data_IF_629763417976
#
_entry.id   IF_629763417976
#
_cell.length_a   1.000
_cell.length_b   1.000
_cell.length_c   1.000
_cell.angle_alpha   90.00
_cell.angle_beta   90.00
_cell.angle_gamma   90.00
#
_symmetry.space_group_name_H-M   'P 1'
#
loop_
_entity.id
_entity.type
_entity.pdbx_description
1 polymer ?
#
# COMPACT_ATOMS: atom_id res chain seq x y z
N UNK A 1 11.25 10.96 17.27
CA UNK A 1 9.80 9.70 17.70
C UNK A 1 9.29 9.07 19.04
N UNK A 2 9.55 10.17 19.80
CA UNK A 2 8.90 9.61 21.34
C UNK A 2 7.79 9.59 21.64
N UNK A 3 6.88 10.25 21.05
CA UNK A 3 5.04 10.59 21.01
C UNK A 3 4.12 9.08 20.87
N UNK A 4 4.99 7.74 20.23
CA UNK A 4 4.25 6.71 19.75
C UNK A 4 4.37 5.72 21.35
N UNK A 5 4.97 5.88 22.32
CA UNK A 5 4.86 4.11 22.93
C UNK A 5 3.64 4.57 24.16
N UNK A 6 2.59 5.46 23.77
CA UNK A 6 1.92 5.55 25.06
C UNK A 6 0.04 5.38 24.62
N UNK A 7 -0.16 5.45 23.10
CA UNK A 7 -1.13 5.52 22.14
C UNK A 7 -1.42 4.12 22.15
N UNK A 8 -2.15 3.18 23.28
CA UNK A 8 -2.72 1.90 23.26
C UNK A 8 -4.08 1.39 23.13
N UNK A 9 -4.23 1.42 21.73
CA UNK A 9 -5.74 0.74 21.64
C UNK A 9 -6.41 1.94 20.31
N UNK A 10 -5.93 2.94 19.53
CA UNK A 10 -7.02 3.18 18.71
C UNK A 10 -6.47 2.15 16.99
N UNK A 11 -7.86 1.86 16.29
CA UNK A 11 -7.68 1.50 15.23
C UNK A 11 -6.66 2.32 14.50
N UNK A 12 -6.90 3.72 14.51
CA UNK A 12 -6.65 5.28 13.72
C UNK A 12 -5.04 5.13 13.84
N UNK A 13 -4.51 4.57 14.36
CA UNK A 13 -2.73 4.57 14.29
C UNK A 13 -2.06 3.60 13.63
N UNK A 14 -2.56 2.66 13.20
CA UNK A 14 -2.12 1.83 12.52
C UNK A 14 -2.59 2.29 10.93
N UNK A 15 -3.52 2.93 10.63
CA UNK A 15 -4.22 2.97 9.67
C UNK A 15 -3.39 4.30 9.32
N UNK A 16 -2.87 5.34 9.76
CA UNK A 16 -1.88 6.63 9.99
C UNK A 16 -0.84 5.99 9.84
N UNK A 17 -0.01 5.08 10.28
CA UNK A 17 1.54 4.72 10.11
C UNK A 17 1.36 4.17 8.51
N UNK A 18 0.35 2.97 8.13
CA UNK A 18 0.29 2.58 6.76
C UNK A 18 0.05 3.53 5.56
N UNK A 19 -0.47 4.58 5.91
CA UNK A 19 -0.59 6.04 4.92
C UNK A 19 0.91 6.68 5.11
N UNK A 20 0.91 6.87 6.31
CA UNK A 20 2.39 7.71 6.52
C UNK A 20 3.73 6.85 5.21
N UNK A 21 3.50 5.74 5.74
CA UNK A 21 4.86 5.08 5.04
C UNK A 21 4.52 4.63 3.66
N UNK A 22 3.59 4.69 2.82
CA UNK A 22 3.01 4.67 1.94
C UNK A 22 3.33 6.20 0.89
N UNK A 23 3.38 6.96 1.42
CA UNK A 23 3.53 8.30 1.68
C UNK A 23 4.97 8.75 1.21
N UNK A 24 5.89 8.12 2.03
CA UNK A 24 7.00 7.93 2.20
C UNK A 24 7.92 6.99 1.14
N UNK A 25 7.36 6.09 0.73
CA UNK A 25 7.63 4.94 -0.14
C UNK A 25 7.38 5.97 -1.58
N UNK A 26 6.26 6.61 -1.93
CA UNK A 26 6.33 7.35 -2.96
C UNK A 26 7.31 8.79 -3.31
N UNK A 27 7.56 9.00 -2.11
CA UNK A 27 8.53 10.33 -1.93
C UNK A 27 9.93 9.89 -2.02
N UNK A 28 10.39 8.79 -1.58
CA UNK A 28 11.33 7.87 -2.04
C UNK A 28 11.83 8.07 -3.13
N UNK A 29 10.60 7.49 -4.38
CA UNK A 29 10.97 7.27 -5.59
C UNK A 29 11.52 8.62 -6.36
N UNK A 30 10.52 9.90 -5.98
CA UNK A 30 10.70 11.08 -6.53
C UNK A 30 11.90 11.64 -5.91
N UNK A 31 12.35 11.90 -5.01
CA UNK A 31 13.37 12.54 -4.33
C UNK A 31 14.65 12.16 -4.22
N UNK A 32 14.71 10.99 -4.17
CA UNK A 32 15.94 10.24 -3.99
C UNK A 32 16.31 10.24 -2.57
N UNK A 33 16.14 10.89 -1.58
CA UNK A 33 16.15 11.57 -0.30
C UNK A 33 16.13 9.92 0.52
N UNK A 34 17.04 9.18 0.85
CA UNK A 34 17.42 8.40 1.93
C UNK A 34 16.58 8.70 3.49
N UNK A 35 16.20 9.70 3.76
CA UNK A 35 15.07 9.86 4.87
C UNK A 35 13.97 8.79 5.12
N UNK A 36 13.28 9.42 3.57
CA UNK A 36 11.95 8.76 3.74
C UNK A 36 11.97 7.05 3.58
N UNK A 37 13.07 6.40 2.64
CA UNK A 37 12.71 5.19 2.73
C UNK A 37 12.92 4.82 4.59
N UNK A 38 14.17 4.95 5.41
CA UNK A 38 14.20 5.19 6.74
C UNK A 38 13.00 5.19 7.70
N UNK A 39 12.21 6.37 7.65
CA UNK A 39 11.27 6.41 7.73
C UNK A 39 9.96 5.63 7.78
N UNK A 40 9.90 5.20 5.81
CA UNK A 40 8.99 3.94 5.63
C UNK A 40 9.00 2.71 6.60
N UNK A 41 10.60 1.95 6.63
CA UNK A 41 11.13 0.92 6.97
C UNK A 41 10.88 1.35 8.86
N UNK A 42 10.71 2.06 9.32
CA UNK A 42 10.57 2.61 11.09
C UNK A 42 9.22 1.97 11.00
N UNK A 43 8.10 3.27 9.74
CA UNK A 43 6.46 2.35 10.15
C UNK A 43 6.19 1.12 10.09
N UNK A 44 7.05 0.28 8.94
CA UNK A 44 6.53 -0.91 9.13
C UNK A 44 7.14 -1.51 10.10
N UNK A 45 8.26 -1.39 10.69
CA UNK A 45 8.72 -1.88 11.77
C UNK A 45 7.87 -1.94 13.19
N UNK A 46 7.27 -1.20 13.04
CA UNK A 46 6.76 -0.73 14.27
C UNK A 46 5.57 -1.49 14.09
N UNK A 47 4.51 -1.26 12.89
CA UNK A 47 3.35 -2.24 12.58
C UNK A 47 3.41 -3.69 12.94
N UNK A 48 4.41 -4.17 12.67
CA UNK A 48 4.88 -5.49 12.43
C UNK A 48 5.35 -6.11 13.92
N UNK A 49 5.74 -4.84 14.68
CA UNK A 49 5.62 -5.24 16.12
C UNK A 49 4.67 -5.41 17.17
N UNK A 50 3.50 -4.60 16.22
CA UNK A 50 2.20 -4.47 16.80
C UNK A 50 1.18 -5.58 16.36
N UNK A 51 1.70 -5.82 15.22
CA UNK A 51 0.32 -7.33 14.91
C UNK A 51 1.31 -8.38 15.37
N UNK A 52 2.28 -8.16 16.30
CA UNK A 52 3.26 -9.58 17.11
C UNK A 52 2.57 -9.80 18.01
N UNK A 53 1.67 -8.38 18.71
CA UNK A 53 1.63 -8.17 20.28
C UNK A 53 -0.02 -8.09 20.25
N UNK A 54 -0.84 -8.86 19.19
CA UNK A 54 -2.01 -8.85 18.69
C UNK A 54 -3.32 -7.70 18.45
N UNK A 55 -2.36 -6.61 18.15
CA UNK A 55 -3.38 -5.96 17.92
C UNK A 55 -4.00 -5.86 16.58
N UNK A 56 -5.30 -5.15 16.41
CA UNK A 56 -5.83 -5.71 15.35
C UNK A 56 -4.92 -6.10 13.67
N UNK A 57 -5.45 -6.99 13.42
CA UNK A 57 -3.77 -7.61 12.24
C UNK A 57 -4.58 -6.91 10.88
N UNK A 58 -3.50 -6.28 10.29
CA UNK A 58 -3.81 -5.62 9.06
C UNK A 58 -2.56 -5.99 8.44
N UNK A 59 -2.61 -7.26 8.04
CA UNK A 59 -1.64 -7.98 7.19
C UNK A 59 -1.70 -7.91 5.94
N UNK A 60 -2.75 -7.76 4.83
CA UNK A 60 -2.93 -6.77 3.59
C UNK A 60 -1.87 -5.43 3.43
N UNK A 61 -1.87 -4.45 4.78
CA UNK A 61 -1.52 -3.50 4.60
C UNK A 61 0.21 -3.71 4.62
N UNK A 62 0.45 -4.47 5.68
CA UNK A 62 2.00 -4.85 5.96
C UNK A 62 2.70 -5.46 4.81
N UNK A 63 1.81 -6.65 3.95
CA UNK A 63 2.30 -7.25 2.68
C UNK A 63 2.13 -5.62 1.52
N UNK A 64 1.92 -4.73 1.65
CA UNK A 64 1.71 -3.87 0.73
C UNK A 64 2.49 -3.09 0.83
N UNK A 65 2.79 -3.02 1.80
CA UNK A 65 4.53 -1.80 2.50
C UNK A 65 5.90 -3.07 2.31
N UNK A 66 5.46 -4.18 2.26
CA UNK A 66 6.71 -4.98 2.00
C UNK A 66 6.67 -4.74 0.35
N UNK A 67 5.61 -4.85 -0.39
CA UNK A 67 5.98 -4.81 -2.13
C UNK A 67 6.29 -3.22 -2.50
N UNK A 68 5.85 -2.56 -1.68
CA UNK A 68 6.53 -1.04 -1.92
C UNK A 68 8.33 -0.94 -1.99
N UNK A 69 8.63 -1.71 -0.81
CA UNK A 69 9.76 -1.57 -0.06
C UNK A 69 11.18 -2.80 -0.98
N UNK A 70 10.38 -4.02 -1.55
CA UNK A 70 11.17 -4.72 -2.47
C UNK A 70 11.04 -3.95 -3.47
N UNK A 71 9.75 -3.39 -4.25
CA UNK A 71 10.38 -2.70 -5.37
C UNK A 71 11.09 -1.33 -5.73
N UNK A 72 11.39 -1.17 -4.93
CA UNK A 72 12.34 0.31 -4.18
C UNK A 72 13.65 -0.62 -4.79
N UNK A 73 14.05 -1.80 -3.55
CA UNK A 73 14.79 -2.44 -3.52
C UNK A 73 15.44 -3.04 -5.01
N UNK A 74 14.58 -2.85 -6.39
CA UNK A 74 14.15 -3.54 -7.57
C UNK A 74 14.36 -5.40 -7.17
N UNK A 75 13.32 -5.62 -6.27
CA UNK A 75 13.43 -6.76 -6.03
C UNK A 75 11.94 -7.50 -6.58
N UNK A 76 12.03 -7.50 -8.31
CA UNK A 76 10.66 -7.43 -9.04
C UNK A 76 9.84 -8.42 -8.93
N UNK A 77 10.53 -9.98 -8.17
CA UNK A 77 9.59 -11.03 -8.87
C UNK A 77 9.36 -11.14 -6.99
N UNK A 78 9.44 -11.16 -5.89
CA UNK A 78 9.13 -10.88 -4.81
C UNK A 78 8.12 -9.40 -4.36
N UNK A 79 8.61 -8.45 -5.13
CA UNK A 79 7.58 -7.53 -5.24
C UNK A 79 5.99 -7.68 -5.37
N UNK A 80 6.23 -8.60 -6.84
CA UNK A 80 4.76 -8.99 -7.59
C UNK A 80 4.33 -10.02 -6.43
N UNK A 81 4.90 -10.77 -6.44
CA UNK A 81 4.12 -12.05 -4.81
C UNK A 81 3.83 -11.12 -3.42
N UNK A 82 3.88 -9.87 -3.14
CA UNK A 82 4.07 -9.65 -2.27
C UNK A 82 2.63 -8.41 -2.62
N UNK A 83 2.51 -8.02 -3.73
CA UNK A 83 1.12 -7.04 -4.41
C UNK A 83 -0.14 -8.36 -4.21
N UNK A 84 0.47 -9.07 -4.91
CA UNK A 84 -1.37 -10.16 -4.78
C UNK A 84 -1.10 -10.97 -4.05
N UNK A 85 -0.31 -11.49 -2.75
CA UNK A 85 -0.78 -11.42 -1.13
C UNK A 85 -1.82 -10.17 -0.88
N UNK A 86 -1.41 -9.19 -0.74
CA UNK A 86 -1.76 -8.08 -0.38
C UNK A 86 -3.32 -7.92 -0.63
N UNK A 87 -3.64 -8.06 -2.14
CA UNK A 87 -4.94 -7.90 -2.93
C UNK A 87 -5.60 -8.71 -2.31
N UNK A 88 -5.24 -10.17 -2.30
CA UNK A 88 -5.90 -11.77 -1.95
C UNK A 88 -6.60 -11.30 -0.22
N UNK A 89 -5.41 -10.96 0.18
CA UNK A 89 -5.70 -10.71 1.85
C UNK A 89 -6.80 -9.51 2.22
N UNK A 90 -6.99 -8.80 1.63
CA UNK A 90 -7.33 -7.55 1.47
C UNK A 90 -9.19 -7.92 1.02
N UNK A 91 -8.42 -8.78 0.06
CA UNK A 91 -10.34 -9.05 -0.57
C UNK A 91 -11.05 -9.98 0.12
N UNK A 92 -10.15 -11.08 0.59
CA UNK A 92 -10.42 -12.58 1.62
C UNK A 92 -10.91 -11.82 3.21
N UNK A 93 -10.29 -10.28 4.12
CA UNK A 93 -11.11 -9.56 4.77
C UNK A 93 -11.86 -8.59 4.74
N UNK A 94 -12.76 -8.73 3.30
CA UNK A 94 -13.52 -7.41 2.85
C UNK A 94 -13.14 -6.15 3.31
N UNK A 95 -12.00 -5.57 3.00
CA UNK A 95 -11.32 -4.67 3.06
C UNK A 95 -11.32 -3.37 1.80
N UNK A 96 -12.70 -3.79 1.72
CA UNK A 96 -12.74 -2.98 0.06
C UNK A 96 -11.84 -1.67 -0.41
N UNK A 97 -11.37 -0.35 0.84
CA UNK A 97 -10.68 0.87 0.35
C UNK A 97 -9.29 0.01 0.45
N UNK A 98 -8.52 -0.85 1.34
CA UNK A 98 -7.50 -1.37 1.44
C UNK A 98 -7.02 -2.22 0.19
N UNK A 99 -7.79 -3.07 -0.26
CA UNK A 99 -8.07 -3.85 -1.64
C UNK A 99 -8.02 -3.36 -3.11
N UNK A 100 -8.74 -1.83 -3.20
CA UNK A 100 -8.49 -0.62 -3.82
C UNK A 100 -6.73 0.36 -4.06
N UNK A 101 -6.31 0.07 -2.79
CA UNK A 101 -5.63 0.67 -2.71
C UNK A 101 -3.98 -0.08 -3.18
N UNK A 102 -4.72 -1.53 -2.72
CA UNK A 102 -2.92 -2.75 -3.07
C UNK A 102 -3.46 -2.64 -4.55
N UNK A 103 -4.59 -2.89 -5.60
CA UNK A 103 -4.53 -2.72 -6.97
C UNK A 103 -3.85 -1.69 -7.40
N UNK A 104 -4.57 -0.34 -7.25
CA UNK A 104 -3.61 1.24 -7.70
C UNK A 104 -2.20 0.83 -7.57
N UNK A 105 -1.51 0.23 -6.45
CA UNK A 105 -0.22 0.44 -6.28
C UNK A 105 0.51 -0.80 -7.43
N UNK A 106 0.02 -2.52 -7.36
CA UNK A 106 0.30 -3.13 -8.26
C UNK A 106 0.17 -2.13 -9.51
N UNK A 107 -1.15 -2.08 -10.19
CA UNK A 107 -0.83 -1.29 -11.37
C UNK A 107 0.24 -0.73 -11.40
N UNK A 108 0.13 0.25 -10.96
CA UNK A 108 1.45 1.57 -10.52
C UNK A 108 2.68 0.90 -10.87
N UNK A 109 2.88 -0.10 -10.01
CA UNK A 109 4.29 -1.05 -10.14
C UNK A 109 4.54 -1.89 -11.59
N UNK A 110 3.17 -2.72 -12.20
CA UNK A 110 3.61 -2.78 -13.86
C UNK A 110 3.95 -2.10 -15.00
N UNK A 111 2.77 -1.22 -14.66
CA UNK A 111 3.41 0.33 -15.21
C UNK A 111 4.69 0.45 -15.39
N UNK A 112 5.25 0.91 -14.09
CA UNK A 112 7.07 1.22 -13.73
C UNK A 112 7.86 -0.21 -14.46
N UNK A 113 7.36 -1.38 -14.98
CA UNK A 113 8.05 -2.35 -15.41
C UNK A 113 7.53 -2.59 -17.04
N UNK A 114 6.88 -1.27 -17.81
CA UNK A 114 6.70 -1.56 -18.91
C UNK A 114 5.51 -2.48 -19.19
N UNK A 115 4.29 -3.07 -18.51
CA UNK A 115 3.61 -4.54 -18.83
C UNK A 115 2.30 -3.89 -18.36
N UNK A 116 1.95 -2.75 -19.48
CA UNK A 116 0.79 -1.79 -19.35
C UNK A 116 -0.71 -2.57 -19.42
N UNK A 117 -0.40 -4.05 -20.00
CA UNK A 117 -1.57 -4.96 -19.97
C UNK A 117 -2.05 -5.42 -18.76
N UNK A 118 -0.88 -5.64 -17.76
CA UNK A 118 -1.14 -6.23 -16.46
C UNK A 118 -1.56 -4.80 -15.52
N UNK A 119 -1.20 -3.68 -16.07
CA UNK A 119 -1.31 -2.92 -15.35
C UNK A 119 -2.84 -1.99 -15.20
N UNK A 120 -3.23 -2.09 -16.53
CA UNK A 120 -4.85 -1.49 -16.97
C UNK A 120 -5.82 -2.83 -15.85
N UNK A 121 -5.50 -4.07 -15.93
CA UNK A 121 -6.17 -5.20 -15.13
C UNK A 121 -6.67 -4.46 -13.92
N UNK A 122 -5.26 -4.48 -13.17
CA UNK A 122 -4.83 -3.99 -11.59
C UNK A 122 -5.81 -2.49 -11.49
N UNK A 123 -5.78 -1.43 -12.64
CA UNK A 123 -6.17 -0.15 -12.56
C UNK A 123 -7.67 -0.16 -12.82
N UNK A 124 -8.26 -0.99 -13.41
CA UNK A 124 -9.71 -1.06 -13.67
C UNK A 124 -10.46 -1.66 -12.41
N UNK A 125 -10.02 -2.76 -11.72
CA UNK A 125 -10.59 -3.64 -10.70
C UNK A 125 -10.12 -2.66 -9.04
N UNK A 126 -8.82 -1.39 -9.50
CA UNK A 126 -9.32 -0.46 -8.49
C UNK A 126 -10.41 0.71 -8.54
N UNK A 127 -10.23 1.19 -9.60
CA UNK A 127 -11.42 1.74 -9.79
C UNK A 127 -13.23 1.36 -9.72
N UNK A 128 -13.23 -0.35 -9.58
CA UNK A 128 -14.06 -0.40 -9.38
C UNK A 128 -15.01 -0.61 -8.26
N UNK A 129 -13.77 -0.94 -7.54
CA UNK A 129 -13.50 -0.91 -6.17
C UNK A 129 -13.47 0.51 -5.30
N UNK A 130 -13.11 1.84 -5.48
CA UNK A 130 -13.32 2.69 -5.50
C UNK A 130 -15.08 3.53 -5.84
N UNK A 131 -15.23 3.19 -6.82
CA UNK A 131 -17.07 3.00 -7.48
C UNK A 131 -17.46 2.86 -6.21
N UNK A 132 -17.47 1.48 -6.04
CA UNK A 132 -18.58 0.69 -4.95
C UNK A 132 -18.29 1.46 -3.65
N UNK A 133 -17.34 2.11 -3.39
CA UNK A 133 -16.36 2.41 -1.79
C UNK A 133 -17.83 3.77 -2.08
N UNK A 134 -17.79 4.53 -3.14
CA UNK A 134 -18.73 6.09 -3.47
C UNK A 134 -17.22 7.05 -3.08
N UNK A 135 -16.19 6.60 -3.66
CA UNK A 135 -14.85 7.68 -3.75
C UNK A 135 -15.16 8.29 -5.25
N UNK A 136 -15.84 8.78 -5.74
CA UNK A 136 -15.60 9.23 -7.24
C UNK A 136 -15.04 10.06 -7.34
N UNK A 137 -14.29 11.34 -6.74
CA UNK A 137 -13.32 11.69 -6.93
C UNK A 137 -11.67 11.41 -7.04
N UNK A 138 -11.69 9.94 -6.55
CA UNK A 138 -10.51 9.11 -6.81
C UNK A 138 -10.78 8.34 -7.89
N UNK A 139 -11.99 8.02 -8.63
CA UNK A 139 -12.33 7.02 -9.78
C UNK A 139 -11.95 8.31 -11.09
N UNK A 140 -12.68 9.43 -10.83
CA UNK A 140 -11.98 10.52 -11.81
C UNK A 140 -10.82 10.96 -12.05
N UNK A 141 -9.72 10.79 -11.06
CA UNK A 141 -8.57 10.63 -10.56
C UNK A 141 -7.48 9.88 -12.23
N UNK A 142 -8.08 8.65 -11.19
CA UNK A 142 -7.12 6.56 -11.83
C UNK A 142 -8.08 6.85 -13.78
N UNK A 143 -9.03 7.37 -13.78
CA UNK A 143 -9.59 7.20 -15.65
C UNK A 143 -8.72 8.34 -15.83
N UNK A 144 -8.48 9.19 -15.86
CA UNK A 144 -7.75 10.44 -16.60
C UNK A 144 -5.82 9.47 -16.56
N UNK A 145 -5.66 8.40 -15.62
CA UNK A 145 -4.65 7.73 -15.96
C UNK A 145 -4.79 6.34 -16.76
N UNK A 146 -5.66 6.33 -17.36
CA UNK A 146 -5.62 5.40 -18.55
C UNK A 146 -5.19 5.84 -19.80
N UNK A 147 -5.95 6.58 -19.88
CA UNK A 147 -5.16 8.03 -21.10
C UNK A 147 -4.00 7.69 -21.68
#
# INVERSE_FOLDING_TARGET
>A
MGWVKEITGGYSLPQFLFHAALCCFAMARTSKDRKYISTARSCVKLLKTWAKKGCPNFPHNILLLEAEDKDLRKQRTKAASSYEKSIKVAKDLKRLQDEAIANEKYAAFQRRRGNMDAANVYLEESIRLYRRWGASKKVEQLLSMMQ
#
